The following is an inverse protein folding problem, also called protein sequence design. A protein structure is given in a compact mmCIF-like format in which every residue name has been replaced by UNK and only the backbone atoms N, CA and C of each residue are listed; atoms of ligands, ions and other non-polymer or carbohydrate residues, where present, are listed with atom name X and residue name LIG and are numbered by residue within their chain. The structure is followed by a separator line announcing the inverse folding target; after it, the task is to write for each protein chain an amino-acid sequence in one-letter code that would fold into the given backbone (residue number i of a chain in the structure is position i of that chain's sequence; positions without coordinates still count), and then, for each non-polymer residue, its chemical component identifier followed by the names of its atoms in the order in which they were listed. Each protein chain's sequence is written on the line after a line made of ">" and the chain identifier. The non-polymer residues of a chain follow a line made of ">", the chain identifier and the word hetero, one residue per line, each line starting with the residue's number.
data_IF_540590803740
#
_entry.id   IF_540590803740
#
_cell.length_a   1.000
_cell.length_b   1.000
_cell.length_c   1.000
_cell.angle_alpha   90.00
_cell.angle_beta   90.00
_cell.angle_gamma   90.00
#
_symmetry.space_group_name_H-M   'P 1'
#
loop_
_entity.id
_entity.type
_entity.pdbx_description
1 polymer ?
#
# COMPACT_ATOMS: atom_id res chain seq x y z
N UNK A 1 -1.40 2.48 -3.00
CA UNK A 1 -1.65 1.93 -4.36
C UNK A 1 -0.61 0.88 -4.73
N UNK A 2 -0.87 -0.04 -5.04
CA UNK A 2 -0.29 -1.35 -5.61
C UNK A 2 0.12 -1.21 -6.90
N UNK A 3 1.26 -2.18 -7.57
CA UNK A 3 1.12 -2.41 -9.05
C UNK A 3 0.25 -3.27 -9.55
N UNK A 4 0.01 -3.36 -11.20
CA UNK A 4 -0.47 -4.34 -11.50
C UNK A 4 0.23 -4.96 -12.19
N UNK A 5 0.60 -5.84 -11.39
CA UNK A 5 1.54 -7.30 -10.90
C UNK A 5 0.87 -8.37 -10.29
N UNK A 6 1.65 -9.42 -10.09
CA UNK A 6 1.05 -10.65 -8.96
C UNK A 6 1.20 -9.83 -7.76
N UNK A 7 2.35 -9.37 -7.18
CA UNK A 7 2.33 -9.18 -6.04
C UNK A 7 1.08 -8.33 -5.53
N UNK A 8 0.88 -7.50 -5.72
CA UNK A 8 -0.67 -6.53 -6.31
C UNK A 8 -1.37 -7.17 -6.23
N UNK A 9 -2.01 -8.08 -7.20
CA UNK A 9 -3.22 -9.04 -7.03
C UNK A 9 -3.06 -9.59 -5.60
N UNK A 10 -2.18 -10.19 -5.65
CA UNK A 10 -2.66 -11.19 -4.10
C UNK A 10 -2.41 -10.07 -2.88
N UNK A 11 -1.74 -8.88 -3.12
CA UNK A 11 -1.99 -7.73 -1.94
C UNK A 11 -3.51 -7.26 -1.41
N UNK A 12 -4.43 -7.31 -3.24
CA UNK A 12 -5.73 -7.14 -2.66
C UNK A 12 -6.34 -8.21 -2.42
N UNK A 13 -6.01 -9.67 -2.70
CA UNK A 13 -6.61 -11.11 -2.34
C UNK A 13 -6.78 -10.56 -0.87
N UNK A 14 -5.60 -10.40 -0.09
CA UNK A 14 -4.82 -10.77 1.51
C UNK A 14 -5.47 -9.83 2.04
N UNK A 15 -6.43 -8.65 1.22
CA UNK A 15 -6.66 -7.33 2.08
C UNK A 15 -8.54 -7.95 2.29
N UNK A 16 -8.81 -8.55 1.53
CA UNK A 16 -10.06 -9.12 1.17
C UNK A 16 -10.80 -10.40 2.55
N UNK A 17 -9.29 -10.79 2.44
CA UNK A 17 -9.40 -12.47 3.10
C UNK A 17 -9.65 -11.68 4.67
N UNK A 18 -9.47 -10.73 4.69
CA UNK A 18 -9.23 -9.87 6.45
C UNK A 18 -10.28 -9.13 6.37
N UNK A 19 -11.04 -9.13 6.02
CA UNK A 19 -12.64 -8.45 6.14
C UNK A 19 -12.23 -6.48 6.01
N UNK A 20 -11.25 -6.39 5.20
CA UNK A 20 -10.57 -5.14 4.43
C UNK A 20 -11.36 -4.45 3.28
N UNK A 21 -11.90 -3.83 3.05
CA UNK A 21 -12.70 -2.83 2.12
C UNK A 21 -11.72 -2.37 0.66
N UNK A 22 -11.52 -2.98 -0.14
CA UNK A 22 -10.72 -2.76 -1.22
C UNK A 22 -10.89 -1.90 -1.85
N UNK A 23 -12.19 -1.07 -1.87
CA UNK A 23 -12.74 -0.03 -3.16
C UNK A 23 -11.93 1.17 -3.49
N UNK A 24 -11.00 1.44 -2.57
CA UNK A 24 -9.74 2.57 -2.80
C UNK A 24 -8.18 1.92 -2.48
N UNK A 25 -8.39 0.57 -3.35
CA UNK A 25 -7.22 -0.19 -3.29
C UNK A 25 -6.89 0.12 -5.04
N UNK A 26 -5.86 1.04 -5.59
CA UNK A 26 -5.56 1.24 -6.52
C UNK A 26 -4.60 0.41 -7.37
N UNK A 27 -4.47 -0.38 -8.32
CA UNK A 27 -3.08 -0.35 -9.26
C UNK A 27 -2.65 0.47 -10.45
N UNK A 28 -1.99 0.29 -10.57
CA UNK A 28 -0.92 0.86 -11.49
C UNK A 28 0.10 0.09 -12.60
N UNK A 29 0.24 0.49 -13.72
CA UNK A 29 1.30 -0.07 -14.59
C UNK A 29 2.61 0.67 -14.57
N UNK A 30 2.71 1.68 -13.41
CA UNK A 30 3.47 2.67 -13.76
C UNK A 30 5.08 2.49 -13.30
N UNK A 31 4.77 1.39 -11.76
CA UNK A 31 5.55 0.78 -10.94
C UNK A 31 4.93 -0.38 -10.29
N UNK A 32 6.08 -1.13 -10.05
CA UNK A 32 5.66 -2.51 -9.39
C UNK A 32 5.31 -2.13 -8.23
N UNK A 33 4.42 -2.87 -7.70
CA UNK A 33 4.46 -2.79 -5.80
C UNK A 33 5.21 -2.99 -5.04
N UNK A 34 5.13 -2.00 -4.40
CA UNK A 34 6.65 -1.25 -3.21
C UNK A 34 6.63 -3.29 -2.66
N UNK A 35 8.26 -3.11 -2.55
CA UNK A 35 8.89 -4.42 -1.78
C UNK A 35 9.90 -3.83 -0.86
N UNK A 36 9.56 -4.57 1.03
CA UNK A 36 11.00 -4.75 1.61
C UNK A 36 11.89 -5.93 1.29
N UNK A 37 12.88 -5.88 1.31
CA UNK A 37 13.49 -7.56 1.37
C UNK A 37 14.08 -7.35 2.53
N UNK A 38 14.02 -8.47 3.19
CA UNK A 38 14.32 -8.57 4.98
C UNK A 38 15.34 -9.82 4.64
N UNK A 39 16.62 -9.49 5.26
CA UNK A 39 17.45 -10.46 5.78
C UNK A 39 17.47 -10.05 7.29
N UNK A 40 17.67 -11.51 7.97
CA UNK A 40 17.60 -11.84 9.22
C UNK A 40 18.70 -12.52 9.66
N UNK A 41 19.66 -12.22 10.60
CA UNK A 41 21.05 -13.50 11.12
C UNK A 41 19.99 -14.44 11.91
N UNK A 42 20.70 -15.09 12.73
CA UNK A 42 20.44 -16.09 13.70
C UNK A 42 19.87 -15.26 15.37
N UNK A 43 20.49 -14.62 15.21
CA UNK A 43 20.19 -13.64 16.65
C UNK A 43 19.00 -12.30 16.45
N UNK A 44 17.99 -12.30 15.21
CA UNK A 44 17.02 -11.54 15.04
C UNK A 44 17.72 -10.32 15.08
N UNK A 45 18.57 -9.84 14.26
CA UNK A 45 19.10 -8.67 14.24
C UNK A 45 18.38 -8.46 12.31
N UNK A 46 17.98 -7.41 11.91
CA UNK A 46 17.63 -7.72 10.38
C UNK A 46 18.18 -6.29 9.60
N UNK A 47 18.54 -6.30 8.53
CA UNK A 47 18.80 -5.39 7.24
C UNK A 47 17.74 -5.63 6.31
N UNK A 48 16.89 -4.24 6.05
CA UNK A 48 15.50 -4.24 5.47
C UNK A 48 16.28 -3.46 4.43
N UNK A 49 15.79 -3.58 2.97
CA UNK A 49 15.73 -2.58 2.13
C UNK A 49 14.99 -2.54 1.40
N UNK A 50 14.14 -1.28 1.14
CA UNK A 50 12.77 -0.82 0.99
C UNK A 50 12.70 -0.09 -0.56
N UNK A 51 11.63 -0.76 -1.05
CA UNK A 51 11.43 0.13 -2.48
C UNK A 51 9.93 0.51 -2.10
N UNK A 52 9.83 1.65 -2.38
CA UNK A 52 8.52 2.24 -2.30
C UNK A 52 7.55 1.83 -3.53
N UNK A 53 7.72 1.66 -4.45
CA UNK A 53 7.17 1.69 -6.18
C UNK A 53 5.99 2.27 -6.05
N UNK A 54 4.89 1.36 -6.31
CA UNK A 54 3.08 2.42 -6.39
C UNK A 54 3.02 2.81 -5.39
N UNK A 55 3.43 2.53 -4.42
CA UNK A 55 2.93 3.46 -3.00
C UNK A 55 3.40 5.26 -3.15
N UNK A 56 4.47 5.38 -3.74
CA UNK A 56 4.63 7.13 -4.34
C UNK A 56 3.83 7.27 -5.41
N UNK A 57 3.19 6.85 -6.11
CA UNK A 57 2.19 7.47 -7.14
C UNK A 57 0.84 7.52 -6.49
N UNK A 58 0.54 6.89 -5.09
CA UNK A 58 -0.91 7.38 -4.41
C UNK A 58 -1.10 8.70 -4.56
N UNK A 59 -2.05 9.16 -5.15
CA UNK A 59 -2.20 10.93 -5.46
C UNK A 59 -3.08 11.73 -4.85
N UNK A 60 -3.21 12.80 -4.75
CA UNK A 60 -4.34 13.67 -4.74
C UNK A 60 -6.02 13.57 -5.18
N UNK A 61 -5.96 13.12 -6.37
CA UNK A 61 -7.23 12.33 -7.40
C UNK A 61 -7.51 11.34 -6.83
N UNK A 62 -6.73 10.22 -6.44
CA UNK A 62 -6.46 9.09 -5.68
C UNK A 62 -7.73 9.38 -4.28
N UNK A 63 -7.33 10.11 -3.71
CA UNK A 63 -7.80 10.62 -2.18
C UNK A 63 -8.98 11.18 -2.09
N UNK A 64 -9.27 12.20 -3.69
CA UNK A 64 -10.71 13.14 -3.57
C UNK A 64 -11.53 11.10 -3.75
N UNK A 65 -11.64 10.75 -4.72
CA UNK A 65 -12.66 9.62 -4.97
C UNK A 65 -12.94 8.90 -3.64
N UNK A 66 -11.88 9.27 -2.53
CA UNK A 66 -12.20 8.63 -1.15
C UNK A 66 -12.91 9.79 -0.18
N UNK A 67 -12.81 10.66 -0.97
CA UNK A 67 -13.67 11.67 0.33
C UNK A 67 -14.76 11.66 1.08
N UNK A 68 -15.92 11.00 0.71
CA UNK A 68 -16.51 10.20 1.30
C UNK A 68 -16.69 9.57 2.17
N UNK A 69 -15.80 8.39 1.71
CA UNK A 69 -15.72 7.58 2.89
C UNK A 69 -15.16 7.88 4.12
N UNK A 70 -13.95 9.09 3.50
CA UNK A 70 -12.92 9.52 4.83
C UNK A 70 -13.96 10.64 5.61
N UNK A 71 -14.99 11.24 5.13
CA UNK A 71 -15.62 12.46 5.32
C UNK A 71 -16.66 12.06 7.06
N UNK A 72 -16.63 10.18 7.06
CA UNK A 72 -17.88 9.73 7.00
C UNK A 72 -17.04 8.84 8.95
N UNK A 73 -15.68 9.03 8.36
CA UNK A 73 -14.88 7.74 9.21
C UNK A 73 -14.85 8.82 10.61
N UNK A 74 -14.78 7.91 11.80
CA UNK A 74 -14.29 8.49 12.88
C UNK A 74 -12.78 8.70 13.24
N UNK A 75 -11.78 8.06 12.45
CA UNK A 75 -10.52 7.76 12.79
C UNK A 75 -9.77 8.34 11.61
N UNK A 76 -8.98 9.02 11.16
CA UNK A 76 -7.44 8.67 9.90
C UNK A 76 -6.72 8.26 10.62
N UNK A 77 -5.70 7.32 9.73
CA UNK A 77 -4.58 6.81 10.11
C UNK A 77 -3.63 6.84 9.11
N UNK A 78 -2.47 7.24 9.33
CA UNK A 78 -1.29 7.51 8.40
C UNK A 78 -0.14 6.92 8.76
N UNK A 79 0.86 7.03 7.84
CA UNK A 79 2.04 6.95 7.69
C UNK A 79 3.15 7.47 6.96
N UNK A 80 4.29 7.72 7.22
CA UNK A 80 5.42 7.97 6.36
C UNK A 80 5.95 7.79 4.95
N UNK A 81 5.17 7.22 4.25
CA UNK A 81 5.41 6.16 2.99
C UNK A 81 4.60 6.46 1.80
N UNK A 82 4.17 7.99 1.64
CA UNK A 82 3.81 8.16 0.45
C UNK A 82 4.36 9.25 0.23
N UNK A 83 4.37 9.99 -0.69
CA UNK A 83 4.44 11.58 -0.97
C UNK A 83 3.80 12.69 -1.15
N UNK A 84 3.54 13.71 0.03
CA UNK A 84 3.76 14.88 0.86
C UNK A 84 2.34 15.82 -0.02
#
# INVERSE_FOLDING_TARGET
>A
KVGKDSFGNDYIENLKQNDISTEFTYQTKDAATGAASIIVDNEGQNIIVIVAGANLLLNTEDLREAANAISRAKVMICQLEVTP
#
